data_IF_878778968141
#
_entry.id   IF_878778968141
#
_cell.length_a   1.000
_cell.length_b   1.000
_cell.length_c   1.000
_cell.angle_alpha   90.00
_cell.angle_beta   90.00
_cell.angle_gamma   90.00
#
_symmetry.space_group_name_H-M   'P 1'
#
loop_
_entity.id
_entity.type
_entity.pdbx_description
1 polymer ?
#
# COMPACT_ATOMS: atom_id res chain seq x y z
N UNK A 1 -21.87 4.08 3.07
CA UNK A 1 -20.72 4.72 2.01
C UNK A 1 -18.95 4.51 1.35
N UNK A 2 -18.55 3.37 1.70
CA UNK A 2 -17.28 2.98 1.38
C UNK A 2 -16.67 3.68 -0.11
N UNK A 3 -16.41 5.14 0.52
CA UNK A 3 -15.41 5.99 -0.74
C UNK A 3 -14.16 5.20 -0.67
N UNK A 4 -14.02 4.64 -2.05
CA UNK A 4 -12.09 4.10 -2.66
C UNK A 4 -11.17 4.88 -1.87
N UNK A 5 -10.57 4.21 -1.33
CA UNK A 5 -9.60 5.17 -1.20
C UNK A 5 -8.59 5.27 -1.53
N UNK A 6 -7.88 6.70 -1.82
CA UNK A 6 -6.56 7.47 -2.41
C UNK A 6 -5.62 5.91 -2.66
N UNK A 7 -4.98 5.90 -3.29
CA UNK A 7 -3.87 4.53 -3.75
C UNK A 7 -2.83 5.65 -4.68
N UNK A 8 -1.24 5.21 -4.11
CA UNK A 8 -0.72 5.85 -5.36
C UNK A 8 0.34 4.92 -5.93
N UNK A 9 -0.11 4.97 -7.47
CA UNK A 9 0.11 4.69 -8.71
C UNK A 9 1.58 4.57 -8.95
N UNK A 10 2.36 3.73 -9.12
CA UNK A 10 4.16 3.97 -9.05
C UNK A 10 3.88 3.14 -10.58
N UNK A 11 4.78 3.31 -11.44
CA UNK A 11 5.14 2.30 -13.03
C UNK A 11 6.42 2.98 -13.18
N UNK A 12 7.42 2.03 -13.76
CA UNK A 12 8.59 1.79 -14.27
C UNK A 12 8.78 0.55 -14.87
N UNK A 13 9.79 1.04 -15.87
CA UNK A 13 10.28 -0.28 -16.97
C UNK A 13 10.16 -1.77 -16.22
N UNK A 14 10.53 -2.12 -15.14
CA UNK A 14 10.48 -3.10 -13.85
C UNK A 14 9.26 -3.78 -13.45
N UNK A 15 8.60 -2.27 -12.68
CA UNK A 15 6.84 -2.86 -12.27
C UNK A 15 5.82 -2.03 -12.60
N UNK A 16 5.01 -2.27 -11.88
CA UNK A 16 3.43 -1.59 -11.70
C UNK A 16 3.55 -1.66 -10.09
N UNK A 17 3.11 -0.61 -8.80
CA UNK A 17 2.97 -0.70 -7.58
C UNK A 17 2.06 0.01 -7.17
N UNK A 18 0.87 -0.53 -6.36
CA UNK A 18 -0.38 0.05 -6.08
C UNK A 18 -0.38 0.23 -4.50
N UNK A 19 0.61 1.88 -3.90
CA UNK A 19 0.39 1.67 -2.47
C UNK A 19 -0.77 1.92 -1.66
N UNK A 20 -0.96 1.97 -0.75
CA UNK A 20 -2.13 2.39 0.18
C UNK A 20 -1.97 4.08 0.63
N UNK A 21 -2.63 4.96 0.45
CA UNK A 21 -2.04 6.42 1.10
C UNK A 21 -3.17 6.41 1.71
N UNK A 22 -3.08 7.53 3.09
CA UNK A 22 -4.35 8.04 3.76
C UNK A 22 -5.10 8.44 3.45
N UNK A 23 -6.60 8.18 3.79
CA UNK A 23 -7.70 9.14 2.96
C UNK A 23 -7.96 10.07 3.55
N UNK A 24 -8.32 11.21 2.52
CA UNK A 24 -8.86 12.68 3.28
C UNK A 24 -10.09 12.74 3.99
N UNK A 25 -11.12 11.64 3.46
CA UNK A 25 -12.15 11.08 4.05
C UNK A 25 -11.90 10.61 5.57
N UNK A 26 -10.83 10.30 5.92
CA UNK A 26 -10.70 9.19 7.30
C UNK A 26 -11.35 10.23 8.54
N UNK A 27 -12.29 9.87 9.12
CA UNK A 27 -12.65 10.58 10.62
C UNK A 27 -11.58 10.62 11.45
N UNK A 28 -10.43 9.58 11.76
CA UNK A 28 -9.51 9.86 13.16
C UNK A 28 -8.27 10.42 11.96
N UNK A 29 -7.54 10.11 11.12
CA UNK A 29 -6.54 10.96 10.39
C UNK A 29 -6.44 11.96 9.69
N UNK A 30 -7.76 11.92 8.82
CA UNK A 30 -7.90 13.40 8.11
C UNK A 30 -7.11 13.30 7.18
N UNK A 31 -6.35 12.23 6.14
CA UNK A 31 -5.60 12.26 5.43
C UNK A 31 -3.69 12.72 6.23
N UNK A 32 -4.00 12.73 7.05
CA UNK A 32 -2.51 13.29 7.83
C UNK A 32 -1.68 11.74 8.03
N UNK A 33 -2.68 10.39 8.20
CA UNK A 33 -1.89 9.29 8.47
C UNK A 33 -1.44 8.60 9.63
N UNK A 34 -1.37 9.42 10.47
CA UNK A 34 -1.15 8.89 11.83
C UNK A 34 -1.39 10.16 13.01
N UNK A 35 -1.00 9.93 13.90
CA UNK A 35 -0.85 10.91 15.10
C UNK A 35 0.67 10.79 16.21
N UNK A 36 0.75 11.62 16.37
CA UNK A 36 1.68 11.81 17.32
C UNK A 36 1.26 11.44 18.65
N UNK A 37 2.26 10.26 19.35
CA UNK A 37 1.84 10.14 20.63
C UNK A 37 2.42 10.86 22.14
N UNK A 38 1.42 11.03 23.10
CA UNK A 38 2.12 12.06 24.50
C UNK A 38 3.43 11.11 25.01
N UNK A 39 3.81 11.95 25.76
CA UNK A 39 5.13 11.04 26.43
C UNK A 39 6.69 12.08 26.21
N UNK A 40 7.43 11.41 26.96
CA UNK A 40 8.64 11.67 26.91
C UNK A 40 9.89 11.26 25.40
N UNK A 41 9.42 10.43 25.17
CA UNK A 41 9.60 9.95 23.97
C UNK A 41 8.01 9.78 22.46
N UNK A 42 8.17 10.85 22.19
CA UNK A 42 6.94 10.99 21.09
C UNK A 42 7.14 9.79 19.50
N UNK A 43 6.47 9.07 19.43
CA UNK A 43 6.45 8.03 18.32
C UNK A 43 4.90 8.45 17.89
N UNK A 44 5.39 8.49 16.27
CA UNK A 44 4.19 8.20 15.27
C UNK A 44 3.62 7.06 15.38
N UNK A 45 1.72 7.30 15.33
CA UNK A 45 1.20 5.94 15.32
C UNK A 45 0.22 6.16 14.13
N UNK A 46 0.09 4.80 13.12
CA UNK A 46 0.21 4.98 11.78
C UNK A 46 -1.32 4.50 11.88
N UNK A 47 -2.24 5.51 11.14
CA UNK A 47 -3.36 4.90 11.40
C UNK A 47 -4.20 3.79 10.48
N UNK A 48 -4.99 2.89 10.77
CA UNK A 48 -5.89 1.40 10.28
C UNK A 48 -6.10 2.10 8.65
N UNK A 49 -6.49 3.39 8.14
CA UNK A 49 -7.54 3.50 7.35
C UNK A 49 -6.39 3.11 6.21
N UNK A 50 -5.43 3.26 6.13
CA UNK A 50 -4.13 3.08 5.23
C UNK A 50 -3.28 1.95 5.60
N UNK A 51 -2.56 1.85 6.50
CA UNK A 51 -1.71 0.60 7.23
C UNK A 51 -1.92 -0.37 7.51
N UNK A 52 -3.48 -0.77 7.50
CA UNK A 52 -3.82 -2.49 7.84
C UNK A 52 -4.02 -2.74 5.82
N UNK A 53 -3.90 -1.98 4.74
CA UNK A 53 -4.11 -1.90 3.34
C UNK A 53 -2.73 -2.87 2.99
N UNK A 54 -3.06 -3.53 1.71
CA UNK A 54 -1.48 -4.31 1.68
C UNK A 54 -1.04 -3.48 0.14
N UNK A 55 0.24 -3.59 -0.35
CA UNK A 55 0.99 -2.59 -1.37
C UNK A 55 0.63 -3.89 -2.31
N UNK A 56 0.04 -3.67 -3.23
CA UNK A 56 0.29 -4.24 -4.93
C UNK A 56 1.24 -4.15 -6.03
N UNK A 57 2.18 -5.49 -5.74
CA UNK A 57 3.35 -5.14 -7.11
C UNK A 57 2.97 -6.22 -8.35
N UNK A 58 3.82 -5.90 -9.30
CA UNK A 58 3.60 -6.63 -10.32
C UNK A 58 4.66 -6.58 -10.90
N UNK A 59 5.75 -7.41 -10.96
CA UNK A 59 7.08 -7.29 -11.30
C UNK A 59 6.94 -7.62 -13.65
N UNK A 60 7.38 -6.09 -13.75
CA UNK A 60 7.42 -6.28 -15.25
C UNK A 60 8.64 -7.19 -15.40
N UNK A 61 9.65 -7.36 -14.89
CA UNK A 61 10.61 -7.61 -15.62
C UNK A 61 10.24 -9.29 -16.09
N UNK A 62 11.57 -9.82 -17.24
CA UNK A 62 10.83 -11.15 -17.90
C UNK A 62 11.18 -12.35 -16.55
N UNK A 63 10.23 -12.70 -16.81
CA UNK A 63 10.18 -14.19 -15.99
C UNK A 63 11.51 -14.78 -16.63
N UNK A 64 12.52 -14.94 -15.27
CA UNK A 64 13.50 -15.64 -15.26
C UNK A 64 13.56 -17.33 -14.81
N UNK A 65 12.50 -17.28 -14.35
CA UNK A 65 12.06 -18.72 -14.39
C UNK A 65 11.62 -19.33 -15.47
N UNK A 66 12.46 -20.28 -15.51
CA UNK A 66 12.13 -21.59 -16.44
C UNK A 66 9.94 -21.79 -16.19
N UNK A 67 9.24 -21.31 -17.08
CA UNK A 67 7.85 -22.05 -16.58
C UNK A 67 7.89 -23.43 -16.48
N UNK A 68 7.06 -24.02 -15.44
CA UNK A 68 7.23 -25.28 -14.82
C UNK A 68 6.14 -25.90 -16.50
N UNK A 69 7.20 -26.96 -16.97
CA UNK A 69 6.93 -27.25 -17.92
C UNK A 69 5.63 -28.54 -17.89
N UNK A 70 5.41 -28.34 -16.44
CA UNK A 70 4.19 -29.33 -15.94
C UNK A 70 2.83 -28.41 -16.44
N UNK A 71 1.79 -29.09 -16.90
CA UNK A 71 0.77 -28.91 -17.42
C UNK A 71 -0.12 -29.26 -16.31
N UNK A 72 -1.07 -28.13 -15.77
CA UNK A 72 -2.06 -27.85 -14.60
C UNK A 72 -3.07 -29.30 -14.82
N UNK A 73 -2.39 -30.44 -14.32
CA UNK A 73 -3.34 -31.76 -14.18
C UNK A 73 -4.03 -31.77 -15.47
#
# INVERSE_FOLDING_TARGET
MTAAGDLALYADRHRIELAPRPRRSCSDCRGAGGWWTRGPFPEMEACGCWTDRRTLRLPLLPVRAAWPDEPPF
#
